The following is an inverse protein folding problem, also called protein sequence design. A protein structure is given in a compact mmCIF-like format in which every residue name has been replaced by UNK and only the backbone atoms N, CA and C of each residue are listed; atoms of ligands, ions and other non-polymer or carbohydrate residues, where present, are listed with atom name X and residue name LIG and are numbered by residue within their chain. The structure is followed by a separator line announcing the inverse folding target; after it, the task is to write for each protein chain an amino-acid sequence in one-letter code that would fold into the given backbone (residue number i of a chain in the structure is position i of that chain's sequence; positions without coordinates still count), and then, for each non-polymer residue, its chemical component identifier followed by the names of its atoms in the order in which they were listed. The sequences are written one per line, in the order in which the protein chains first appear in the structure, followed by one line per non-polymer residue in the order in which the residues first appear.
data_IF_384803968218
#
_entry.id   IF_384803968218
#
_cell.length_a   1.000
_cell.length_b   1.000
_cell.length_c   1.000
_cell.angle_alpha   90.00
_cell.angle_beta   90.00
_cell.angle_gamma   90.00
#
_symmetry.space_group_name_H-M   'P 1'
#
loop_
_entity.id
_entity.type
_entity.pdbx_description
1 polymer ?
#
# COMPACT_ATOMS: atom_id res chain seq x y z
N UNK A 1 -20.78 0.02 -7.55
CA UNK A 1 -20.24 1.51 -7.56
C UNK A 1 -19.56 1.46 -8.32
N UNK A 2 -19.27 1.98 -9.26
CA UNK A 2 -18.65 2.17 -10.29
C UNK A 2 -18.39 3.34 -11.12
N UNK A 3 -19.19 4.11 -10.25
CA UNK A 3 -18.71 6.09 -10.51
C UNK A 3 -17.96 7.01 -9.96
N UNK A 4 -17.41 6.38 -8.78
CA UNK A 4 -16.66 6.59 -7.69
C UNK A 4 -15.02 6.89 -8.29
N UNK A 5 -14.74 5.56 -9.17
CA UNK A 5 -13.52 5.54 -9.91
C UNK A 5 -13.11 6.74 -11.02
N UNK A 6 -13.63 7.18 -11.76
CA UNK A 6 -13.58 8.03 -12.96
C UNK A 6 -13.34 9.83 -12.28
N UNK A 7 -13.98 9.93 -11.03
CA UNK A 7 -13.48 11.16 -10.78
C UNK A 7 -12.72 11.93 -9.68
N UNK A 8 -11.96 10.81 -9.33
CA UNK A 8 -10.73 11.00 -8.49
C UNK A 8 -9.86 11.37 -8.95
N UNK A 9 -8.95 11.23 -10.36
CA UNK A 9 -8.39 11.70 -10.83
C UNK A 9 -8.41 12.81 -12.40
N UNK A 10 -9.72 13.76 -12.03
CA UNK A 10 -10.14 14.44 -13.05
C UNK A 10 -9.98 13.80 -14.92
N UNK A 11 -9.56 13.07 -14.89
CA UNK A 11 -9.67 12.41 -16.49
C UNK A 11 -10.39 10.82 -16.29
N UNK A 12 -11.80 11.62 -17.10
CA UNK A 12 -12.93 10.36 -17.19
C UNK A 12 -11.90 8.94 -18.12
N UNK A 13 -11.11 8.88 -19.10
CA UNK A 13 -10.20 8.13 -19.83
C UNK A 13 -9.43 7.31 -19.22
N UNK A 14 -9.06 7.73 -18.10
CA UNK A 14 -8.31 6.73 -17.45
C UNK A 14 -8.43 5.44 -17.08
N UNK A 15 -9.48 4.87 -16.95
CA UNK A 15 -9.83 3.64 -16.79
C UNK A 15 -9.29 2.58 -17.48
N UNK A 16 -8.92 2.79 -18.98
CA UNK A 16 -8.12 2.44 -19.96
C UNK A 16 -7.25 2.41 -19.96
N UNK A 17 -6.56 3.69 -19.64
CA UNK A 17 -4.97 3.81 -19.23
C UNK A 17 -4.16 2.94 -18.18
N UNK A 18 -5.53 2.78 -17.50
CA UNK A 18 -4.88 2.33 -16.26
C UNK A 18 -4.94 0.54 -16.50
N UNK A 19 -5.72 0.15 -16.99
CA UNK A 19 -6.06 -1.04 -17.64
C UNK A 19 -4.97 -1.67 -18.53
N UNK A 20 -4.07 -0.51 -19.34
CA UNK A 20 -3.62 -1.16 -20.39
C UNK A 20 -2.02 -0.99 -19.74
N UNK A 21 -1.61 -0.43 -18.41
CA UNK A 21 -0.75 -0.68 -18.10
C UNK A 21 -0.75 -1.69 -16.68
N UNK A 22 -1.87 -2.48 -16.53
CA UNK A 22 -1.77 -3.87 -16.32
C UNK A 22 -1.54 -4.91 -16.97
N UNK A 23 -2.21 -4.61 -18.27
CA UNK A 23 -1.69 -5.63 -19.53
C UNK A 23 -0.42 -5.71 -19.73
N UNK A 24 0.45 -4.46 -19.78
CA UNK A 24 1.60 -4.83 -19.72
C UNK A 24 2.88 -4.95 -18.94
N UNK A 25 1.96 -5.22 -17.73
CA UNK A 25 3.47 -5.05 -16.61
C UNK A 25 4.16 -6.65 -16.95
N UNK A 26 4.88 -6.67 -16.73
CA UNK A 26 6.42 -8.33 -16.48
C UNK A 26 6.77 -8.38 -15.11
N UNK A 27 7.26 -9.73 -14.91
CA UNK A 27 7.78 -10.25 -14.13
C UNK A 27 9.21 -9.23 -13.61
N UNK A 28 9.93 -8.57 -14.87
CA UNK A 28 11.25 -8.08 -14.76
C UNK A 28 10.94 -6.62 -14.17
N UNK A 29 9.39 -5.92 -14.88
CA UNK A 29 9.41 -4.12 -14.28
C UNK A 29 9.08 -4.46 -13.04
N UNK A 30 8.01 -5.94 -12.28
CA UNK A 30 7.63 -5.70 -11.07
C UNK A 30 8.96 -6.02 -9.59
N UNK A 31 9.99 -6.81 -10.83
CA UNK A 31 10.80 -6.81 -9.81
C UNK A 31 11.99 -5.32 -9.52
N UNK A 32 11.89 -4.71 -10.72
CA UNK A 32 12.51 -3.52 -11.09
C UNK A 32 11.75 -2.52 -9.96
N UNK A 33 10.68 -2.26 -10.00
CA UNK A 33 9.65 -1.36 -8.98
C UNK A 33 9.91 -1.89 -7.51
N UNK A 34 10.17 -2.93 -7.30
CA UNK A 34 10.06 -3.39 -6.01
C UNK A 34 11.59 -3.06 -5.81
N UNK A 35 12.77 -3.20 -6.34
CA UNK A 35 13.93 -2.99 -5.72
C UNK A 35 13.87 -1.41 -5.68
N UNK A 36 13.54 -0.62 -6.61
CA UNK A 36 13.72 0.97 -6.39
C UNK A 36 12.54 1.56 -5.24
N UNK A 37 11.61 0.97 -4.96
CA UNK A 37 10.38 1.45 -3.78
C UNK A 37 10.19 1.00 -2.62
N UNK A 38 10.53 -0.65 -2.88
CA UNK A 38 10.63 -1.29 -1.44
C UNK A 38 11.45 -1.54 -0.60
N UNK A 39 12.55 -2.42 -1.60
CA UNK A 39 13.57 -3.19 -1.25
C UNK A 39 14.76 -1.69 -0.20
N UNK A 40 15.04 -2.21 1.06
CA UNK A 40 15.92 -0.97 1.75
C UNK A 40 15.50 0.23 1.94
N UNK A 41 14.16 0.34 1.43
CA UNK A 41 13.48 1.90 2.43
C UNK A 41 12.85 2.12 3.21
N UNK A 42 13.29 3.27 3.70
CA UNK A 42 12.08 3.37 5.11
C UNK A 42 10.86 3.21 5.02
N UNK A 43 10.00 2.33 5.72
CA UNK A 43 8.62 1.64 6.08
C UNK A 43 7.86 2.19 7.43
N UNK A 44 7.00 2.55 7.07
CA UNK A 44 5.44 2.38 8.41
C UNK A 44 5.54 1.39 8.60
N UNK A 45 5.36 0.36 9.63
CA UNK A 45 4.80 -0.58 10.36
C UNK A 45 3.18 -0.48 11.07
N UNK A 46 2.47 -0.77 10.77
CA UNK A 46 1.31 -0.84 12.15
C UNK A 46 0.55 -2.28 12.36
N UNK A 47 0.61 -2.46 13.62
CA UNK A 47 -0.64 -3.58 14.00
C UNK A 47 -1.52 -3.01 15.11
N UNK A 48 -2.82 -3.21 14.59
CA UNK A 48 -3.91 -3.61 15.70
C UNK A 48 -4.79 -4.51 16.24
N UNK A 49 -4.22 -4.35 17.29
CA UNK A 49 -4.39 -5.67 18.31
C UNK A 49 -5.38 -5.97 19.39
N UNK A 50 -6.56 -6.94 20.18
CA UNK A 50 -7.08 -6.68 20.89
C UNK A 50 -6.79 -5.61 21.95
N UNK A 51 -7.93 -4.86 22.93
CA UNK A 51 -7.29 -4.88 23.91
C UNK A 51 -7.19 -5.83 25.28
N UNK A 52 -5.74 -5.67 25.57
CA UNK A 52 -5.08 -6.87 26.48
C UNK A 52 -4.07 -7.58 25.97
N UNK A 53 -4.06 -6.91 24.51
CA UNK A 53 -3.04 -8.31 23.53
C UNK A 53 -1.83 -7.94 22.89
N UNK A 54 -1.21 -6.83 24.01
CA UNK A 54 0.16 -6.17 23.29
C UNK A 54 0.95 -6.98 22.85
N UNK A 55 1.34 -8.16 23.71
CA UNK A 55 2.45 -9.15 22.91
C UNK A 55 1.93 -10.02 21.91
N UNK A 56 0.87 -9.66 21.05
CA UNK A 56 0.47 -9.76 19.15
C UNK A 56 1.04 -8.22 18.57
N UNK A 57 1.49 -7.40 19.11
CA UNK A 57 1.67 -5.77 18.59
C UNK A 57 3.31 -6.78 17.68
N UNK A 58 3.29 -5.62 16.84
CA UNK A 58 4.67 -5.89 15.66
C UNK A 58 5.46 -5.98 17.14
N UNK A 59 6.68 -6.84 16.23
CA UNK A 59 7.97 -6.77 16.78
C UNK A 59 8.30 -5.23 17.39
N UNK A 60 9.13 -5.18 18.40
CA UNK A 60 9.83 -3.64 18.93
C UNK A 60 8.78 -3.14 18.66
N UNK A 61 7.90 -2.94 19.34
CA UNK A 61 6.56 -1.87 19.25
C UNK A 61 6.58 -1.62 21.21
N UNK A 62 6.59 -0.48 20.92
CA UNK A 62 6.43 0.25 22.59
C UNK A 62 5.26 0.84 23.43
N UNK A 63 4.83 0.25 24.09
CA UNK A 63 3.45 0.83 24.74
C UNK A 63 3.78 2.00 25.00
N UNK A 64 2.69 3.18 24.42
CA UNK A 64 2.84 4.65 24.86
C UNK A 64 1.37 4.90 25.60
N UNK A 65 1.80 5.43 26.74
CA UNK A 65 0.42 5.58 27.44
C UNK A 65 0.38 7.34 27.60
N UNK A 66 -0.56 7.80 26.87
CA UNK A 66 -0.88 9.11 26.44
C UNK A 66 -1.82 9.68 27.37
N UNK A 67 -1.75 10.85 28.37
CA UNK A 67 -2.34 11.24 29.57
C UNK A 67 -2.96 12.52 28.63
#
# INVERSE_FOLDING_TARGET
QLNAYNVFRGNPGYLAEDRARYDTATPAAITEAVRDWIVSRPHVALSVVPRGSAALALADSVEVQVS
#
